data_IF_568420705853
#
_entry.id   IF_568420705853
#
_cell.length_a   1.000
_cell.length_b   1.000
_cell.length_c   1.000
_cell.angle_alpha   90.00
_cell.angle_beta   90.00
_cell.angle_gamma   90.00
#
_symmetry.space_group_name_H-M   'P 1'
#
loop_
_entity.id
_entity.type
_entity.pdbx_description
1 polymer ?
#
# COMPACT_ATOMS: atom_id res chain seq x y z
N UNK A 1 0.86 25.70 -14.38
CA UNK A 1 2.07 25.41 -14.17
C UNK A 1 3.09 26.55 -14.04
N UNK A 2 3.08 27.50 -13.18
CA UNK A 2 3.76 28.60 -13.08
C UNK A 2 4.61 28.15 -11.08
N UNK A 3 5.55 28.42 -10.68
CA UNK A 3 5.84 28.74 -9.76
C UNK A 3 5.23 30.16 -8.84
N UNK A 4 4.97 29.68 -7.43
CA UNK A 4 4.37 30.71 -6.75
C UNK A 4 5.09 30.81 -5.36
N UNK A 5 5.67 32.33 -4.70
CA UNK A 5 5.63 32.43 -3.62
C UNK A 5 4.33 32.68 -2.86
N UNK A 6 4.10 32.63 -1.93
CA UNK A 6 3.26 33.31 -0.43
C UNK A 6 4.05 34.12 0.01
N UNK A 7 3.06 35.57 0.52
CA UNK A 7 3.82 36.37 1.08
C UNK A 7 2.86 36.43 2.20
N UNK A 8 3.13 37.00 3.37
CA UNK A 8 2.57 37.55 4.28
C UNK A 8 2.27 38.99 4.59
N UNK A 9 1.59 40.01 4.66
CA UNK A 9 1.73 41.29 5.18
C UNK A 9 0.93 41.22 6.33
N UNK A 10 1.02 42.06 7.00
CA UNK A 10 0.82 42.39 8.30
C UNK A 10 0.50 44.72 8.13
N UNK A 11 -0.74 44.78 8.13
CA UNK A 11 -1.27 46.18 8.02
C UNK A 11 -1.56 46.42 9.02
N UNK A 12 -1.73 47.90 9.91
CA UNK A 12 -2.18 48.67 10.50
C UNK A 12 -3.12 48.92 10.46
N UNK A 13 -4.75 48.95 10.88
CA UNK A 13 -5.73 49.45 10.52
C UNK A 13 -5.82 50.38 11.38
N UNK A 14 -6.49 51.83 10.45
CA UNK A 14 -6.40 52.97 10.89
C UNK A 14 -7.80 53.67 11.30
N UNK A 15 -8.78 53.04 11.62
CA UNK A 15 -10.09 53.85 11.37
C UNK A 15 -10.48 54.20 10.23
N UNK A 16 -10.83 53.78 9.14
CA UNK A 16 -11.10 53.86 7.86
C UNK A 16 -10.24 54.62 6.74
N UNK A 17 -8.87 54.26 7.18
CA UNK A 17 -7.87 55.15 6.28
C UNK A 17 -7.08 53.77 5.86
N UNK A 18 -6.49 53.63 4.41
CA UNK A 18 -5.42 52.93 4.43
C UNK A 18 -4.35 52.48 5.19
N UNK A 19 -4.24 51.71 5.49
CA UNK A 19 -3.20 50.57 6.81
C UNK A 19 -1.80 51.15 5.75
N UNK A 20 -0.97 51.48 6.82
CA UNK A 20 0.10 51.45 6.73
C UNK A 20 0.52 49.83 6.45
N UNK A 21 1.11 49.46 5.52
CA UNK A 21 1.99 47.73 6.03
C UNK A 21 2.91 47.79 6.80
N UNK A 22 3.18 47.15 8.27
CA UNK A 22 4.12 47.26 8.81
C UNK A 22 4.84 46.24 9.01
N UNK A 23 4.57 45.08 8.25
CA UNK A 23 5.35 43.61 8.03
C UNK A 23 4.98 43.19 6.82
N UNK A 24 6.18 42.88 5.76
CA UNK A 24 6.11 41.85 4.87
C UNK A 24 6.98 40.62 5.05
N UNK A 25 6.87 39.27 4.97
CA UNK A 25 7.39 38.46 4.64
C UNK A 25 6.93 37.46 3.51
N UNK A 26 8.18 36.70 3.39
CA UNK A 26 7.93 35.82 2.61
C UNK A 26 8.93 34.29 3.40
N UNK A 27 7.56 33.11 3.66
CA UNK A 27 8.31 31.63 3.75
C UNK A 27 9.08 31.06 2.97
N UNK A 28 10.20 30.82 2.25
CA UNK A 28 10.74 30.44 1.67
C UNK A 28 10.58 28.80 1.20
N UNK A 29 10.16 28.15 2.56
CA UNK A 29 9.64 27.02 2.46
C UNK A 29 8.32 26.45 1.98
N UNK A 30 7.55 28.03 1.93
CA UNK A 30 5.63 27.73 1.17
C UNK A 30 5.62 27.65 0.09
N UNK A 31 7.01 28.18 -0.69
CA UNK A 31 6.86 27.96 -2.41
C UNK A 31 6.08 26.63 -2.96
N UNK A 32 5.10 27.16 -4.21
CA UNK A 32 4.63 26.07 -5.00
C UNK A 32 4.58 25.89 -6.49
N UNK A 33 3.89 25.02 -6.90
CA UNK A 33 4.03 25.03 -8.32
C UNK A 33 2.20 25.21 -8.69
N UNK A 34 1.15 26.27 -8.93
CA UNK A 34 0.13 25.78 -9.47
C UNK A 34 0.08 25.22 -10.10
N UNK A 35 -1.32 24.03 -10.60
CA UNK A 35 -1.26 22.78 -11.36
C UNK A 35 -2.50 22.42 -11.13
N UNK A 36 -3.42 22.36 -12.23
CA UNK A 36 -4.53 22.03 -12.59
C UNK A 36 -5.25 20.47 -11.79
N UNK A 37 -3.99 19.72 -11.54
CA UNK A 37 -4.36 18.65 -10.81
C UNK A 37 -3.03 18.19 -10.24
N UNK A 38 -3.06 17.38 -9.51
CA UNK A 38 -1.92 16.93 -8.40
C UNK A 38 -1.05 15.94 -9.40
N UNK A 39 0.61 16.70 -9.48
CA UNK A 39 1.38 15.77 -10.53
C UNK A 39 2.20 14.75 -9.24
N UNK A 40 1.97 14.90 -8.34
CA UNK A 40 3.42 14.03 -7.43
C UNK A 40 2.47 12.65 -7.12
N UNK A 41 2.35 12.03 -8.61
CA UNK A 41 1.88 10.46 -8.69
C UNK A 41 3.03 9.58 -7.98
N UNK A 42 3.94 9.53 -7.93
CA UNK A 42 5.58 8.59 -7.68
C UNK A 42 4.95 7.73 -6.73
N UNK A 43 4.44 8.73 -5.34
CA UNK A 43 4.34 7.56 -4.22
C UNK A 43 2.66 6.64 -4.49
N UNK A 44 2.06 7.43 -5.18
CA UNK A 44 0.50 7.01 -5.29
C UNK A 44 0.60 5.56 -6.63
N UNK A 45 1.59 5.69 -7.63
CA UNK A 45 1.92 4.61 -8.43
C UNK A 45 2.71 3.94 -7.79
N UNK A 46 3.60 4.14 -6.56
CA UNK A 46 4.41 2.95 -6.10
C UNK A 46 3.59 2.22 -5.12
N UNK A 47 2.68 2.33 -4.34
CA UNK A 47 1.94 2.20 -3.46
C UNK A 47 0.86 1.11 -3.89
N UNK A 48 0.19 1.91 -5.24
CA UNK A 48 -0.38 1.02 -6.15
C UNK A 48 0.25 -0.11 -6.87
N UNK A 49 1.16 0.07 -7.31
CA UNK A 49 2.18 -0.89 -7.57
C UNK A 49 2.47 -2.13 -7.00
N UNK A 50 2.94 -1.86 -5.50
CA UNK A 50 2.69 -2.93 -4.64
C UNK A 50 1.59 -3.62 -4.35
N UNK A 51 0.58 -2.59 -4.03
CA UNK A 51 -0.91 -3.74 -3.69
C UNK A 51 -1.02 -4.61 -4.77
N UNK A 52 -1.07 -4.46 -6.26
CA UNK A 52 -1.52 -4.79 -7.25
C UNK A 52 -0.30 -6.37 -7.50
N UNK A 53 0.55 -5.89 -7.49
CA UNK A 53 1.70 -7.20 -7.58
C UNK A 53 1.23 -8.35 -5.92
N UNK A 54 1.02 -7.83 -5.15
CA UNK A 54 0.81 -8.34 -3.54
C UNK A 54 -0.78 -9.04 -4.16
N UNK A 55 -1.82 -8.51 -4.44
CA UNK A 55 -3.27 -8.78 -4.67
C UNK A 55 -2.68 -10.11 -5.78
N UNK A 56 -1.99 -9.96 -6.68
CA UNK A 56 -1.51 -11.26 -7.42
C UNK A 56 -1.31 -12.32 -7.32
N UNK A 57 -0.25 -12.21 -6.31
CA UNK A 57 0.85 -13.21 -6.17
C UNK A 57 -0.06 -13.76 -4.99
N UNK A 58 -1.20 -13.50 -4.11
CA UNK A 58 -1.83 -14.13 -3.26
C UNK A 58 -2.47 -14.87 -3.76
N UNK A 59 -3.46 -14.31 -5.27
CA UNK A 59 -4.20 -14.90 -5.65
C UNK A 59 -3.79 -16.34 -6.72
N UNK A 60 -2.35 -16.19 -6.84
CA UNK A 60 -1.38 -17.34 -7.76
C UNK A 60 -1.60 -18.47 -6.83
N UNK A 61 -0.58 -18.24 -5.45
CA UNK A 61 -0.89 -18.80 -4.03
C UNK A 61 -2.15 -19.51 -3.96
N UNK A 62 -3.07 -19.41 -3.68
CA UNK A 62 -4.35 -20.01 -3.77
C UNK A 62 -5.01 -20.48 -5.00
N UNK A 63 -4.32 -19.88 -5.74
CA UNK A 63 -4.96 -21.17 -7.16
C UNK A 63 -4.54 -22.33 -7.56
N UNK A 64 -2.95 -21.70 -7.06
CA UNK A 64 -2.35 -23.14 -6.81
C UNK A 64 -2.57 -24.32 -5.49
N UNK A 65 -2.64 -23.51 -4.40
CA UNK A 65 -3.11 -24.81 -3.65
C UNK A 65 -4.26 -25.82 -3.85
N UNK A 66 -5.14 -24.74 -4.08
CA UNK A 66 -6.52 -25.67 -4.64
C UNK A 66 -6.49 -26.50 -5.45
N UNK A 67 -5.01 -26.01 -6.65
CA UNK A 67 -4.88 -27.05 -7.58
C UNK A 67 -4.33 -28.59 -6.68
N UNK A 68 -3.40 -28.51 -5.99
CA UNK A 68 -2.61 -29.18 -5.78
C UNK A 68 -3.30 -30.37 -4.53
N UNK A 69 -4.23 -29.78 -4.04
CA UNK A 69 -5.50 -30.33 -3.16
C UNK A 69 -5.82 -31.55 -4.01
N UNK A 70 -6.61 -30.65 -4.96
CA UNK A 70 -7.50 -31.62 -6.20
C UNK A 70 -6.95 -32.80 -6.52
N UNK A 71 -5.60 -32.52 -7.06
CA UNK A 71 -4.40 -33.80 -7.54
C UNK A 71 -4.08 -34.69 -6.63
N UNK A 72 -3.93 -33.99 -5.18
CA UNK A 72 -3.55 -35.13 -4.43
C UNK A 72 -5.13 -36.18 -4.08
N UNK A 73 -5.86 -35.42 -3.80
CA UNK A 73 -7.24 -36.21 -3.67
C UNK A 73 -7.67 -37.12 -4.66
N UNK A 74 -7.47 -36.56 -5.67
CA UNK A 74 -8.17 -37.55 -6.69
C UNK A 74 -7.00 -38.96 -6.82
N UNK A 75 -5.60 -38.41 -6.56
CA UNK A 75 -4.65 -39.66 -6.59
C UNK A 75 -4.79 -40.43 -4.91
N UNK A 76 -5.07 -39.91 -4.15
CA UNK A 76 -5.21 -40.99 -3.18
C UNK A 76 -6.58 -41.66 -3.14
N UNK A 77 -7.68 -41.15 -3.29
CA UNK A 77 -8.84 -41.74 -3.87
C UNK A 77 -8.84 -43.18 -4.81
N UNK A 78 -7.87 -42.86 -6.06
CA UNK A 78 -7.47 -44.28 -6.71
C UNK A 78 -6.69 -45.62 -6.17
N UNK A 79 -6.05 -45.17 -4.98
CA UNK A 79 -4.93 -45.96 -4.23
C UNK A 79 -5.98 -46.22 -3.25
N UNK A 80 -6.58 -46.08 -2.05
CA UNK A 80 -6.79 -46.76 -1.13
C UNK A 80 -7.96 -47.29 -0.80
N UNK A 81 -8.49 -48.18 0.33
CA UNK A 81 -9.32 -48.20 1.05
C UNK A 81 -10.22 -46.95 1.98
N UNK A 82 -11.33 -46.87 1.97
CA UNK A 82 -12.04 -45.54 2.09
C UNK A 82 -11.65 -45.09 3.21
N UNK A 83 -11.40 -45.83 3.91
CA UNK A 83 -10.72 -44.92 6.01
C UNK A 83 -9.33 -44.47 5.55
N UNK A 84 -8.56 -45.06 4.96
CA UNK A 84 -7.47 -44.76 5.11
C UNK A 84 -7.50 -43.14 3.73
N UNK A 85 -8.45 -43.02 2.99
CA UNK A 85 -8.72 -41.67 2.27
C UNK A 85 -8.85 -40.63 2.93
N UNK A 86 -10.00 -40.64 3.59
CA UNK A 86 -10.73 -40.21 4.67
C UNK A 86 -9.43 -39.35 5.48
N UNK A 87 -8.65 -39.93 6.33
CA UNK A 87 -7.67 -39.67 6.79
C UNK A 87 -6.28 -38.78 6.12
N UNK A 88 -6.18 -38.96 5.50
CA UNK A 88 -4.61 -38.75 3.99
C UNK A 88 -5.74 -37.29 3.60
N UNK A 89 -6.82 -37.69 2.90
CA UNK A 89 -7.33 -36.08 2.52
C UNK A 89 -7.62 -35.21 3.10
N UNK A 90 -7.88 -35.23 4.59
CA UNK A 90 -7.93 -34.19 5.56
C UNK A 90 -6.41 -33.95 6.11
N UNK A 91 -5.85 -34.80 6.44
CA UNK A 91 -4.35 -34.49 6.57
C UNK A 91 -3.52 -33.74 5.64
N UNK A 92 -3.76 -33.68 3.95
CA UNK A 92 -3.14 -32.92 3.58
C UNK A 92 -4.34 -31.63 2.86
N UNK A 93 -5.50 -31.36 3.18
CA UNK A 93 -6.53 -30.35 2.72
C UNK A 93 -5.68 -29.32 4.52
N UNK A 94 -5.61 -30.07 5.50
CA UNK A 94 -4.95 -29.09 6.72
C UNK A 94 -3.24 -28.60 6.44
N UNK A 95 -2.70 -29.39 6.08
CA UNK A 95 -1.54 -28.92 5.33
C UNK A 95 -1.56 -27.65 4.27
N UNK A 96 -1.79 -27.75 3.95
CA UNK A 96 -2.28 -26.81 2.31
C UNK A 96 -2.91 -25.55 2.91
N UNK A 97 -4.01 -25.68 3.57
CA UNK A 97 -4.85 -24.64 4.43
C UNK A 97 -3.96 -23.77 5.89
N UNK A 98 -3.10 -24.63 5.99
CA UNK A 98 -1.81 -23.55 7.03
C UNK A 98 -1.15 -22.84 6.45
N UNK A 99 -0.41 -23.49 5.12
CA UNK A 99 0.82 -23.48 4.22
C UNK A 99 -0.08 -22.19 3.91
N UNK A 100 -1.28 -21.86 3.03
CA UNK A 100 -1.88 -20.98 2.47
C UNK A 100 -1.69 -19.54 3.48
N UNK A 101 -2.20 -20.05 4.69
CA UNK A 101 -3.00 -18.82 5.48
C UNK A 101 -1.12 -18.32 5.87
N UNK A 102 -0.22 -19.20 6.31
CA UNK A 102 1.07 -18.80 6.41
C UNK A 102 1.34 -17.72 5.55
N UNK A 103 1.24 -18.29 4.01
CA UNK A 103 1.79 -16.94 2.98
C UNK A 103 1.26 -16.48 2.72
N UNK A 104 -0.47 -16.01 3.10
CA UNK A 104 -1.03 -14.82 3.00
C UNK A 104 -0.44 -13.46 4.53
N UNK A 105 -0.59 -14.28 5.52
CA UNK A 105 0.43 -13.82 6.34
C UNK A 105 1.82 -13.08 6.59
N UNK A 106 2.84 -13.74 5.73
CA UNK A 106 3.81 -13.39 5.06
C UNK A 106 3.65 -12.28 4.47
N UNK A 107 3.01 -12.50 3.35
CA UNK A 107 2.60 -11.19 2.17
C UNK A 107 1.73 -10.06 2.50
N UNK A 108 1.09 -10.16 3.67
CA UNK A 108 0.03 -8.86 4.13
C UNK A 108 1.49 -8.15 5.35
N UNK A 109 2.42 -9.09 5.97
CA UNK A 109 3.55 -8.64 6.74
C UNK A 109 4.82 -7.52 5.76
N UNK A 110 4.83 -8.17 4.88
CA UNK A 110 5.76 -8.13 3.86
C UNK A 110 4.99 -6.30 3.24
N UNK A 111 3.76 -6.49 3.02
CA UNK A 111 3.05 -4.98 2.68
C UNK A 111 3.27 -4.10 3.48
N UNK A 112 3.11 -4.17 4.67
CA UNK A 112 2.58 -3.36 5.73
C UNK A 112 4.28 -2.82 5.99
N UNK A 113 4.95 -3.35 5.91
CA UNK A 113 6.15 -3.15 6.20
C UNK A 113 6.98 -2.11 5.21
N UNK A 114 6.65 -2.15 3.97
CA UNK A 114 6.91 -1.61 2.60
C UNK A 114 6.06 -0.50 2.42
N UNK A 115 4.85 -0.63 2.73
CA UNK A 115 3.72 0.66 3.14
C UNK A 115 4.33 1.61 4.47
N UNK A 116 4.85 1.47 5.75
CA UNK A 116 5.20 2.21 6.32
C UNK A 116 6.94 2.68 5.95
N UNK A 117 7.58 1.79 5.39
CA UNK A 117 8.66 2.53 5.06
C UNK A 117 8.55 3.61 3.80
N UNK A 118 7.99 3.20 3.24
CA UNK A 118 7.71 4.33 2.07
C UNK A 118 6.85 5.68 3.00
N UNK A 119 6.04 5.83 3.61
CA UNK A 119 5.65 6.88 4.65
C UNK A 119 6.74 7.30 5.18
N UNK A 120 7.64 6.73 5.84
CA UNK A 120 8.80 7.41 6.97
C UNK A 120 9.59 7.94 5.76
N UNK A 121 10.08 7.14 4.76
CA UNK A 121 10.79 7.30 3.81
C UNK A 121 10.28 8.72 2.91
N UNK A 122 9.39 8.88 2.71
CA UNK A 122 8.27 10.07 2.15
C UNK A 122 8.96 11.19 3.12
N UNK A 123 8.43 11.34 4.49
CA UNK A 123 8.47 12.63 5.44
C UNK A 123 10.08 12.81 5.45
N UNK A 124 10.82 12.14 5.43
CA UNK A 124 12.61 11.85 5.60
C UNK A 124 13.04 12.82 4.08
N UNK A 125 12.14 12.73 2.89
CA UNK A 125 12.43 13.83 1.69
C UNK A 125 12.16 15.30 2.00
N UNK A 126 11.34 15.31 3.07
CA UNK A 126 10.87 16.43 2.85
C UNK A 126 10.88 17.30 4.16
N UNK A 127 11.97 16.69 4.71
CA UNK A 127 12.49 17.78 6.28
C UNK A 127 13.94 18.09 5.85
#
# INVERSE_FOLDING_TARGET
MHRYQPQVHIAEDQDGTEGECIFSHAFVDTQFIAVTAYQNTDVIVAVVVVVVVVVVAVVVVVVVSVVVVEVVVVSIVFVADAAVVVVVVVSVVVVVVVAVEVVVVIVVVVVVVVVVVAIEVGEVKYS
#
